data_IF_302378379382
#
_entry.id   IF_302378379382
#
_cell.length_a   1.000
_cell.length_b   1.000
_cell.length_c   1.000
_cell.angle_alpha   90.00
_cell.angle_beta   90.00
_cell.angle_gamma   90.00
#
_symmetry.space_group_name_H-M   'P 1'
#
loop_
_entity.id
_entity.type
_entity.pdbx_description
1 polymer ?
#
# COMPACT_ATOMS: atom_id res chain seq x y z
N UNK A 1 -5.67 -30.91 -58.13
CA UNK A 1 -4.52 -31.63 -58.75
C UNK A 1 -3.47 -30.89 -57.37
N UNK A 2 -3.30 -32.52 -56.89
CA UNK A 2 -2.69 -32.70 -55.29
C UNK A 2 -1.56 -32.29 -55.82
N UNK A 3 -0.35 -31.37 -55.28
CA UNK A 3 1.05 -31.40 -55.36
C UNK A 3 1.79 -32.13 -53.91
N UNK A 4 1.86 -33.09 -54.26
CA UNK A 4 2.34 -33.97 -53.24
C UNK A 4 3.91 -34.03 -53.64
N UNK A 5 4.76 -32.99 -52.72
CA UNK A 5 6.03 -32.66 -53.11
C UNK A 5 6.51 -34.08 -52.80
N UNK A 6 7.30 -34.32 -53.78
CA UNK A 6 8.06 -35.96 -53.74
C UNK A 6 9.40 -35.73 -52.40
N UNK A 7 8.90 -34.94 -51.75
CA UNK A 7 10.07 -34.71 -50.42
C UNK A 7 9.31 -34.38 -49.15
N UNK A 8 8.62 -34.81 -49.27
CA UNK A 8 7.30 -35.08 -47.66
C UNK A 8 7.34 -36.25 -47.19
N UNK A 9 8.75 -37.61 -47.41
CA UNK A 9 8.15 -38.67 -47.09
C UNK A 9 8.90 -38.44 -45.52
N UNK A 10 7.82 -38.91 -44.69
CA UNK A 10 7.87 -38.85 -42.66
C UNK A 10 8.99 -40.06 -42.53
N UNK A 11 9.44 -40.51 -43.33
CA UNK A 11 11.07 -41.72 -43.65
C UNK A 11 12.04 -40.89 -43.43
N UNK A 12 12.31 -40.01 -43.49
CA UNK A 12 13.58 -38.33 -43.35
C UNK A 12 12.89 -38.19 -42.21
N UNK A 13 12.21 -38.21 -41.45
CA UNK A 13 11.83 -36.89 -40.16
C UNK A 13 10.89 -38.28 -38.95
N UNK A 14 11.39 -39.51 -39.50
CA UNK A 14 10.91 -40.58 -38.32
C UNK A 14 12.87 -41.07 -38.11
N UNK A 15 12.88 -41.74 -36.70
CA UNK A 15 13.90 -42.75 -36.25
C UNK A 15 13.84 -43.82 -37.74
N UNK A 16 14.92 -44.40 -37.87
CA UNK A 16 15.67 -45.09 -38.61
C UNK A 16 14.68 -46.61 -38.54
N UNK A 17 14.18 -46.39 -39.20
CA UNK A 17 13.37 -48.36 -39.42
C UNK A 17 11.76 -47.82 -38.66
N UNK A 18 11.16 -46.48 -38.33
CA UNK A 18 9.98 -46.16 -37.84
C UNK A 18 9.35 -45.69 -39.08
N UNK A 19 7.73 -46.49 -39.50
CA UNK A 19 7.11 -45.97 -40.73
C UNK A 19 5.50 -45.81 -39.85
N UNK A 20 4.67 -44.09 -40.29
CA UNK A 20 3.90 -44.39 -39.96
C UNK A 20 2.28 -45.11 -40.99
N UNK A 21 2.11 -45.55 -39.92
CA UNK A 21 0.98 -46.55 -40.30
C UNK A 21 -0.59 -46.34 -40.51
N UNK A 22 -1.41 -44.91 -39.70
CA UNK A 22 -2.24 -44.60 -39.59
C UNK A 22 -2.51 -43.45 -38.99
N UNK A 23 -3.87 -42.51 -39.32
CA UNK A 23 -4.06 -41.43 -38.63
C UNK A 23 -5.36 -41.53 -38.22
N UNK A 24 -5.73 -41.50 -36.53
CA UNK A 24 -6.84 -41.40 -36.49
C UNK A 24 -7.52 -39.58 -35.99
N UNK A 25 -8.63 -39.52 -37.31
CA UNK A 25 -9.47 -38.15 -37.10
C UNK A 25 -9.87 -37.37 -36.25
N UNK A 26 -10.37 -38.13 -35.50
CA UNK A 26 -11.62 -37.58 -34.40
C UNK A 26 -10.57 -37.63 -33.37
N UNK A 27 -9.33 -38.09 -33.00
CA UNK A 27 -8.63 -37.94 -31.92
C UNK A 27 -7.05 -37.26 -32.24
N UNK A 28 -7.03 -36.96 -33.54
CA UNK A 28 -6.00 -36.54 -34.31
C UNK A 28 -4.78 -36.85 -33.51
N UNK A 29 -4.77 -38.33 -33.56
CA UNK A 29 -3.28 -39.13 -33.24
C UNK A 29 -3.11 -39.71 -34.27
N UNK A 30 -1.39 -39.96 -34.66
CA UNK A 30 -0.80 -40.79 -35.54
C UNK A 30 -0.32 -41.91 -35.34
N UNK A 31 -0.39 -43.53 -35.56
CA UNK A 31 -0.18 -44.33 -35.29
C UNK A 31 1.27 -44.35 -36.50
N UNK A 32 2.68 -45.08 -35.42
CA UNK A 32 3.54 -45.37 -36.09
C UNK A 32 4.21 -46.81 -36.15
N UNK A 33 4.65 -47.35 -36.72
CA UNK A 33 5.71 -49.12 -36.20
C UNK A 33 7.02 -49.00 -36.59
N UNK A 34 7.40 -49.60 -35.69
CA UNK A 34 8.95 -49.32 -35.50
C UNK A 34 9.60 -51.11 -36.31
N UNK A 35 10.81 -50.87 -36.96
CA UNK A 35 11.32 -51.90 -36.70
C UNK A 35 11.02 -53.28 -36.42
N UNK A 36 10.64 -53.53 -34.80
CA UNK A 36 10.49 -54.25 -34.38
C UNK A 36 9.10 -54.90 -34.18
N UNK A 37 8.22 -53.97 -35.08
CA UNK A 37 6.74 -54.65 -35.00
C UNK A 37 6.25 -53.93 -34.33
N UNK A 38 6.73 -52.69 -32.78
CA UNK A 38 6.15 -52.24 -31.76
C UNK A 38 5.52 -51.52 -32.63
N UNK A 39 3.78 -50.58 -31.78
CA UNK A 39 3.24 -49.53 -32.49
C UNK A 39 3.34 -48.45 -31.59
N UNK A 40 3.68 -47.20 -32.02
CA UNK A 40 3.60 -46.22 -30.96
C UNK A 40 2.68 -45.05 -31.90
N UNK A 41 1.73 -43.97 -30.60
CA UNK A 41 1.18 -43.41 -30.92
C UNK A 41 2.09 -41.57 -30.74
N UNK A 42 1.36 -40.83 -31.85
CA UNK A 42 1.78 -39.22 -31.26
C UNK A 42 0.84 -38.73 -30.36
N UNK A 43 1.14 -37.91 -29.73
CA UNK A 43 0.21 -36.97 -28.57
C UNK A 43 -1.00 -36.24 -30.02
N UNK A 44 -2.31 -36.06 -29.13
CA UNK A 44 -3.22 -35.63 -30.12
C UNK A 44 -3.04 -34.20 -30.86
N UNK A 45 -3.26 -34.16 -31.93
CA UNK A 45 -3.29 -32.69 -32.56
C UNK A 45 -1.52 -32.71 -33.03
N UNK A 46 -0.86 -33.33 -32.60
CA UNK A 46 0.63 -33.25 -33.34
C UNK A 46 1.22 -34.53 -34.32
N UNK A 47 1.57 -34.03 -35.46
CA UNK A 47 1.94 -34.52 -36.08
C UNK A 47 3.54 -35.41 -36.05
N UNK A 48 3.95 -34.34 -35.39
CA UNK A 48 5.72 -34.79 -34.94
C UNK A 48 5.86 -34.55 -33.24
N UNK A 49 6.28 -35.22 -32.40
CA UNK A 49 7.09 -35.31 -31.03
C UNK A 49 7.18 -36.20 -30.31
N UNK A 50 7.35 -36.39 -29.24
CA UNK A 50 6.97 -37.47 -28.09
C UNK A 50 6.34 -38.84 -28.76
N UNK A 51 6.77 -40.04 -29.25
CA UNK A 51 5.74 -40.89 -29.25
C UNK A 51 6.09 -42.05 -28.17
N UNK A 52 4.78 -42.75 -27.79
CA UNK A 52 4.04 -43.09 -26.64
C UNK A 52 3.92 -44.76 -27.55
N UNK A 53 4.57 -45.27 -26.66
CA UNK A 53 4.69 -46.94 -27.15
C UNK A 53 3.07 -47.78 -27.00
N UNK A 54 2.23 -48.18 -27.72
CA UNK A 54 0.73 -48.83 -27.83
C UNK A 54 1.10 -50.14 -27.18
N UNK A 55 0.35 -50.21 -26.49
CA UNK A 55 0.78 -50.98 -25.31
C UNK A 55 1.14 -51.11 -24.02
N UNK A 56 1.70 -49.72 -24.11
CA UNK A 56 2.37 -49.62 -22.09
C UNK A 56 0.87 -48.65 -21.86
N UNK A 57 0.03 -49.07 -20.80
CA UNK A 57 -0.94 -48.29 -20.57
C UNK A 57 -1.04 -46.93 -20.62
N UNK A 58 -2.01 -47.04 -21.46
CA UNK A 58 -2.47 -45.89 -21.55
C UNK A 58 -2.61 -45.12 -20.08
N UNK A 59 -1.82 -44.40 -18.82
CA UNK A 59 -2.36 -43.89 -17.97
C UNK A 59 -3.09 -43.09 -18.69
N UNK A 60 -4.74 -42.72 -18.26
CA UNK A 60 -5.90 -41.60 -18.57
C UNK A 60 -5.00 -39.83 -18.55
N UNK A 61 -4.77 -39.86 -18.97
CA UNK A 61 -4.03 -37.92 -18.29
C UNK A 61 -5.12 -37.39 -18.18
N UNK A 62 -6.42 -38.25 -17.39
CA UNK A 62 -7.26 -36.96 -16.89
C UNK A 62 -7.20 -37.36 -15.14
N UNK A 63 -6.54 -36.34 -14.85
CA UNK A 63 -6.74 -36.12 -13.37
C UNK A 63 -6.08 -37.26 -12.41
N UNK A 64 -4.52 -37.32 -12.13
CA UNK A 64 -4.20 -36.95 -10.76
C UNK A 64 -2.99 -37.21 -10.70
N UNK A 65 -1.81 -36.26 -10.72
CA UNK A 65 -0.56 -36.70 -10.84
C UNK A 65 -0.02 -37.79 -9.63
N UNK A 66 0.82 -38.77 -10.28
CA UNK A 66 1.09 -39.68 -9.65
C UNK A 66 2.33 -39.05 -9.26
N UNK A 67 2.41 -38.62 -8.31
CA UNK A 67 4.41 -38.47 -8.19
C UNK A 67 5.01 -39.09 -8.03
N UNK A 68 6.11 -39.04 -9.16
CA UNK A 68 7.21 -39.61 -9.48
C UNK A 68 8.18 -39.68 -7.88
N UNK A 69 8.95 -40.67 -7.65
CA UNK A 69 9.48 -40.75 -6.40
C UNK A 69 10.76 -39.62 -6.26
N UNK A 70 10.24 -38.04 -6.32
CA UNK A 70 11.18 -37.14 -5.73
C UNK A 70 11.01 -36.95 -3.85
N UNK A 71 12.83 -37.31 -3.64
CA UNK A 71 13.35 -37.13 -2.72
C UNK A 71 12.67 -36.19 -2.03
N UNK A 72 11.39 -36.78 -0.33
CA UNK A 72 11.51 -35.64 0.37
C UNK A 72 12.26 -35.59 1.46
N UNK A 73 13.15 -35.02 0.57
CA UNK A 73 13.93 -33.74 0.80
C UNK A 73 13.28 -32.32 0.54
N UNK A 74 11.87 -31.71 1.66
CA UNK A 74 11.07 -31.15 1.50
C UNK A 74 12.09 -29.96 1.55
N UNK A 75 11.63 -29.40 -0.37
CA UNK A 75 12.61 -28.38 -1.06
C UNK A 75 11.99 -27.32 -0.31
N UNK A 76 12.49 -26.71 1.03
CA UNK A 76 12.07 -26.10 2.22
C UNK A 76 11.47 -25.02 1.14
N UNK A 77 10.19 -24.54 1.33
CA UNK A 77 9.72 -23.35 0.83
C UNK A 77 10.21 -22.25 0.55
N UNK A 78 11.44 -22.24 1.42
CA UNK A 78 12.09 -21.05 1.44
C UNK A 78 13.09 -21.00 0.52
N UNK A 79 13.61 -22.03 -0.14
CA UNK A 79 14.38 -22.03 -1.44
C UNK A 79 13.71 -21.45 -2.68
N UNK A 80 12.28 -21.66 -2.40
CA UNK A 80 11.81 -20.82 -3.86
C UNK A 80 11.65 -19.64 -3.27
N UNK A 81 11.31 -19.14 -2.59
CA UNK A 81 10.69 -17.78 -1.64
C UNK A 81 12.16 -17.05 -1.92
N UNK A 82 13.41 -17.78 -2.57
CA UNK A 82 14.78 -17.04 -2.20
C UNK A 82 14.62 -15.54 -3.60
N UNK A 83 13.71 -15.85 -4.84
CA UNK A 83 14.07 -14.44 -5.56
C UNK A 83 12.86 -13.17 -4.85
N UNK A 84 12.02 -13.40 -3.91
CA UNK A 84 11.32 -12.88 -2.95
C UNK A 84 11.73 -11.98 -1.73
N UNK A 85 13.01 -12.98 -1.38
CA UNK A 85 13.73 -12.52 -0.40
C UNK A 85 14.57 -11.13 -0.76
N UNK A 86 14.80 -10.75 -1.73
CA UNK A 86 15.79 -9.25 -1.51
C UNK A 86 14.93 -8.35 -1.95
N UNK A 87 13.19 -8.66 -2.48
CA UNK A 87 12.41 -7.23 -2.79
C UNK A 87 11.72 -7.37 -1.55
N UNK A 88 11.82 -8.51 -0.29
CA UNK A 88 11.01 -8.07 0.70
C UNK A 88 12.08 -7.46 1.79
N UNK A 89 13.12 -7.45 1.71
CA UNK A 89 14.26 -7.02 2.35
C UNK A 89 14.22 -5.93 2.44
N UNK A 90 14.38 -5.33 0.66
CA UNK A 90 13.81 -4.03 0.45
C UNK A 90 12.99 -3.40 0.44
N UNK A 91 11.49 -3.64 0.65
CA UNK A 91 10.50 -3.91 1.26
C UNK A 91 10.96 -2.90 2.55
N UNK A 92 10.97 -4.38 3.39
CA UNK A 92 11.55 -4.30 4.93
C UNK A 92 12.15 -2.98 5.29
N UNK A 93 13.34 -2.46 4.87
CA UNK A 93 14.23 -1.67 5.15
C UNK A 93 13.90 -0.25 4.56
N UNK A 94 12.95 -0.16 3.43
CA UNK A 94 12.43 1.08 3.12
C UNK A 94 10.90 1.58 3.82
N UNK A 95 10.11 0.40 4.33
CA UNK A 95 9.29 0.46 5.47
C UNK A 95 9.72 0.62 6.75
N UNK A 96 10.85 0.23 7.33
CA UNK A 96 11.53 0.38 8.37
C UNK A 96 12.10 1.88 8.31
N UNK A 97 12.87 2.07 7.10
CA UNK A 97 13.20 3.39 7.05
C UNK A 97 12.03 4.78 7.24
N UNK A 98 11.28 4.00 6.39
CA UNK A 98 10.31 5.41 6.45
C UNK A 98 9.27 5.52 7.41
N UNK A 99 9.29 4.22 8.43
CA UNK A 99 8.34 4.19 9.80
C UNK A 99 9.26 4.61 10.77
N UNK A 100 10.54 4.62 11.34
CA UNK A 100 11.56 5.56 11.42
C UNK A 100 11.47 6.79 10.95
N UNK A 101 11.75 7.07 9.89
CA UNK A 101 11.28 8.28 9.04
C UNK A 101 10.03 9.23 9.51
N UNK A 102 8.84 8.33 9.71
CA UNK A 102 7.63 8.99 9.84
C UNK A 102 7.08 9.06 11.42
N UNK A 103 7.87 8.37 11.97
CA UNK A 103 8.19 8.44 13.43
C UNK A 103 8.85 9.37 14.23
N UNK A 104 10.43 9.33 13.40
CA UNK A 104 11.42 10.37 13.59
C UNK A 104 10.96 12.08 13.68
N UNK A 105 10.63 11.82 11.69
CA UNK A 105 9.54 13.33 11.81
C UNK A 105 8.42 13.28 12.02
N UNK A 106 7.61 12.39 12.25
CA UNK A 106 6.41 12.28 13.39
C UNK A 106 6.58 12.60 15.03
N UNK A 107 7.85 12.97 15.56
CA UNK A 107 7.67 13.28 16.64
C UNK A 107 8.02 15.05 16.81
N UNK A 108 7.34 15.29 15.42
CA UNK A 108 7.20 16.90 15.84
C UNK A 108 5.54 17.06 16.37
N UNK A 109 5.51 16.24 17.22
CA UNK A 109 3.92 16.55 17.85
C UNK A 109 4.91 16.90 19.14
N UNK A 110 4.67 18.54 19.61
CA UNK A 110 4.50 18.84 20.90
C UNK A 110 5.31 18.57 21.85
N UNK A 111 6.62 18.34 21.99
CA UNK A 111 7.08 18.73 23.51
C UNK A 111 8.07 19.80 22.75
N UNK A 112 7.77 21.03 23.38
CA UNK A 112 8.70 22.28 23.58
C UNK A 112 8.89 23.00 23.00
N UNK A 113 7.79 23.36 21.45
CA UNK A 113 7.59 25.27 21.74
C UNK A 113 7.03 25.43 23.11
N UNK A 114 7.92 26.31 23.23
CA UNK A 114 7.50 27.49 25.02
C UNK A 114 6.14 27.51 23.36
N UNK A 115 4.61 26.97 24.18
CA UNK A 115 3.47 27.72 24.21
C UNK A 115 3.74 29.26 24.56
N UNK A 116 3.12 29.92 23.82
CA UNK A 116 3.15 31.61 24.17
C UNK A 116 3.05 31.96 25.60
N UNK A 117 3.62 31.89 26.29
CA UNK A 117 3.64 32.66 27.78
C UNK A 117 2.65 33.75 27.86
N UNK A 118 1.77 33.26 28.32
CA UNK A 118 0.63 34.78 28.40
C UNK A 118 1.58 35.36 29.50
N UNK A 119 1.42 36.60 28.56
CA UNK A 119 2.47 37.43 29.83
C UNK A 119 1.57 38.09 31.06
N UNK A 120 2.25 37.97 32.51
CA UNK A 120 1.93 38.00 33.56
C UNK A 120 0.13 37.78 33.78
N UNK A 121 -1.05 38.95 33.81
CA UNK A 121 -1.92 38.99 34.61
C UNK A 121 -3.37 38.15 33.57
N UNK A 122 -2.81 37.36 32.71
CA UNK A 122 -3.51 36.78 31.52
C UNK A 122 -3.63 35.31 31.63
N UNK A 123 -4.37 33.86 31.80
CA UNK A 123 -5.18 33.03 32.04
C UNK A 123 -4.94 32.51 30.59
N UNK A 124 -4.52 31.28 30.59
CA UNK A 124 -4.54 30.63 28.92
C UNK A 124 -5.91 29.48 29.39
N UNK A 125 -6.43 29.79 27.95
CA UNK A 125 -7.56 29.44 27.66
C UNK A 125 -7.53 27.88 26.25
N UNK A 126 -7.77 26.98 26.44
CA UNK A 126 -8.12 26.08 25.35
C UNK A 126 -9.53 26.16 24.28
N UNK A 127 -9.52 26.49 23.10
CA UNK A 127 -10.80 26.83 22.71
C UNK A 127 -10.95 24.91 22.58
N UNK A 128 -12.65 24.77 22.80
CA UNK A 128 -13.32 23.77 22.50
C UNK A 128 -14.36 23.99 20.95
N UNK A 129 -14.32 22.97 20.66
CA UNK A 129 -15.56 22.89 19.36
C UNK A 129 -16.85 23.32 19.65
N UNK A 130 -17.12 24.18 18.93
CA UNK A 130 -18.24 25.14 19.02
C UNK A 130 -18.27 26.53 20.13
N UNK A 131 -16.99 26.62 19.80
CA UNK A 131 -16.81 27.65 21.22
C UNK A 131 -16.21 29.27 19.92
N UNK A 132 -17.14 30.09 20.63
CA UNK A 132 -17.31 32.16 20.02
C UNK A 132 -16.65 32.71 20.55
N UNK A 133 -16.02 33.68 19.84
CA UNK A 133 -15.24 34.73 20.96
C UNK A 133 -16.31 35.44 21.69
N UNK A 134 -17.71 35.63 21.17
CA UNK A 134 -18.33 36.22 22.48
C UNK A 134 -18.81 35.36 23.47
N UNK A 135 -19.13 33.94 23.61
CA UNK A 135 -19.21 32.82 24.65
C UNK A 135 -18.05 33.04 25.34
N UNK A 136 -16.42 32.74 24.97
CA UNK A 136 -15.63 33.15 25.65
C UNK A 136 -15.32 34.33 26.56
N UNK A 137 -15.83 35.51 25.89
CA UNK A 137 -15.90 36.52 26.43
C UNK A 137 -16.83 36.94 27.33
N UNK A 138 -18.25 36.53 27.46
CA UNK A 138 -19.16 36.31 27.98
C UNK A 138 -19.22 35.43 29.27
N UNK A 139 -18.38 34.30 29.08
CA UNK A 139 -18.36 33.17 30.03
C UNK A 139 -17.18 33.40 31.33
N UNK A 140 -16.04 34.32 30.68
CA UNK A 140 -15.05 34.93 31.17
C UNK A 140 -15.30 36.26 31.94
N UNK A 141 -16.47 37.28 31.47
CA UNK A 141 -16.72 38.75 32.01
C UNK A 141 -15.95 39.68 31.52
N UNK A 142 -15.20 38.98 29.92
CA UNK A 142 -14.18 40.16 29.31
C UNK A 142 -14.87 41.13 28.19
N UNK A 143 -14.64 41.74 27.31
CA UNK A 143 -14.75 42.45 26.05
C UNK A 143 -14.29 41.58 24.90
N UNK A 144 -14.89 41.18 24.32
CA UNK A 144 -14.28 40.75 22.71
C UNK A 144 -12.98 41.52 22.18
N UNK A 145 -13.22 42.83 22.32
CA UNK A 145 -11.94 43.74 21.84
C UNK A 145 -10.67 43.45 22.74
N UNK A 146 -10.83 43.48 23.86
CA UNK A 146 -9.90 42.88 24.82
C UNK A 146 -9.36 41.72 24.49
N UNK A 147 -10.16 40.81 24.01
CA UNK A 147 -9.73 39.62 23.61
C UNK A 147 -8.87 39.33 22.28
N UNK A 148 -9.30 39.96 21.28
CA UNK A 148 -8.86 40.52 20.11
C UNK A 148 -6.91 41.10 20.35
N UNK A 149 -7.36 41.98 21.35
CA UNK A 149 -5.92 42.73 21.73
C UNK A 149 -4.84 42.31 22.03
N UNK A 150 -5.13 41.01 22.92
CA UNK A 150 -4.14 40.18 23.37
C UNK A 150 -4.10 38.94 22.36
N UNK A 151 -4.56 38.65 21.88
CA UNK A 151 -4.32 37.78 20.59
C UNK A 151 -4.86 37.88 19.22
N UNK A 152 -3.28 39.00 18.99
CA UNK A 152 -4.24 39.77 17.64
C UNK A 152 -3.40 38.59 16.24
N UNK A 153 -3.18 37.14 16.50
CA UNK A 153 -3.25 36.25 15.54
C UNK A 153 -4.56 35.42 15.14
N UNK A 154 -6.07 35.96 16.17
CA UNK A 154 -7.07 34.79 16.20
C UNK A 154 -7.83 35.75 15.50
N UNK A 155 -8.43 35.44 14.73
CA UNK A 155 -10.08 35.19 14.46
C UNK A 155 -11.13 35.05 14.76
N UNK A 156 -12.04 36.07 14.98
CA UNK A 156 -13.56 35.04 15.33
C UNK A 156 -14.20 34.55 14.52
N UNK A 157 -14.53 34.59 13.51
CA UNK A 157 -14.74 34.11 12.61
C UNK A 157 -14.07 32.57 12.06
N UNK A 158 -13.14 32.35 12.49
CA UNK A 158 -12.09 31.07 12.53
C UNK A 158 -11.58 30.75 13.44
N UNK A 159 -12.41 29.99 14.69
CA UNK A 159 -11.92 29.92 15.59
C UNK A 159 -11.51 28.26 15.42
N UNK A 160 -10.33 27.86 15.45
CA UNK A 160 -9.11 26.66 15.57
C UNK A 160 -9.58 25.79 16.95
N UNK A 161 -10.33 24.70 17.03
CA UNK A 161 -10.25 23.97 18.03
C UNK A 161 -9.12 23.55 18.92
N UNK A 162 -8.75 23.40 19.67
CA UNK A 162 -7.35 22.79 20.57
C UNK A 162 -6.16 23.72 20.70
N UNK A 163 -6.89 24.91 20.11
CA UNK A 163 -5.92 26.18 19.57
C UNK A 163 -5.83 26.74 21.09
N UNK A 164 -4.58 27.44 21.68
CA UNK A 164 -4.86 28.48 23.07
C UNK A 164 -4.55 29.65 22.69
N UNK A 165 -5.24 30.31 23.65
CA UNK A 165 -5.34 31.65 23.61
C UNK A 165 -4.99 32.01 25.30
N UNK A 166 -5.03 33.49 25.56
CA UNK A 166 -4.91 34.25 26.53
C UNK A 166 -5.92 34.79 27.06
N UNK A 167 -6.28 35.31 28.10
CA UNK A 167 -7.83 35.59 28.76
C UNK A 167 -7.41 36.53 29.80
N UNK A 168 -7.11 37.93 29.73
CA UNK A 168 -6.81 39.15 30.36
C UNK A 168 -8.18 38.68 31.71
N UNK A 169 -7.25 38.62 33.03
CA UNK A 169 -8.02 38.84 34.28
C UNK A 169 -8.99 40.07 34.37
N UNK A 170 -9.89 40.02 34.64
CA UNK A 170 -10.89 41.31 35.07
C UNK A 170 -10.22 42.23 36.61
N UNK A 171 -9.90 40.63 37.08
CA UNK A 171 -8.96 41.34 38.63
C UNK A 171 -8.15 42.40 38.32
N UNK A 172 -7.31 42.66 37.55
CA UNK A 172 -6.00 43.61 36.94
C UNK A 172 -6.61 44.84 36.20
N UNK A 173 -7.47 44.61 35.92
CA UNK A 173 -8.25 45.89 34.88
C UNK A 173 -8.96 46.69 35.63
N UNK A 174 -8.94 46.37 36.74
CA UNK A 174 -9.32 47.82 37.82
C UNK A 174 -8.23 48.81 38.42
N UNK A 175 -6.57 48.02 38.65
CA UNK A 175 -5.83 49.03 38.96
C UNK A 175 -5.06 50.24 37.96
N UNK A 176 -5.80 50.26 36.30
CA UNK A 176 -5.04 50.60 35.31
C UNK A 176 -5.89 52.34 34.55
N UNK A 177 -7.07 51.79 35.06
CA UNK A 177 -8.22 53.47 34.81
C UNK A 177 -8.35 54.28 36.02
N UNK A 178 -7.16 53.92 36.54
CA UNK A 178 -7.64 55.74 37.56
C UNK A 178 -6.84 56.63 37.54
N UNK A 179 -6.05 56.59 36.08
CA UNK A 179 -4.56 57.62 36.29
C UNK A 179 -5.45 58.63 35.06
N UNK A 180 -6.30 57.96 34.28
CA UNK A 180 -7.34 58.86 32.80
C UNK A 180 -8.52 59.56 32.55
N UNK A 181 -8.50 59.80 34.27
CA UNK A 181 -9.89 61.08 34.46
C UNK A 181 -9.72 62.27 34.88
N UNK A 182 -8.44 62.38 35.12
CA UNK A 182 -7.94 63.68 36.07
C UNK A 182 -7.42 64.89 35.02
N UNK A 183 -7.78 64.32 33.72
CA UNK A 183 -6.56 65.42 32.27
C UNK A 183 -7.88 66.13 31.77
N UNK A 184 -9.55 66.44 32.34
CA UNK A 184 -9.93 67.40 31.47
C UNK A 184 -11.25 68.52 31.86
N UNK A 185 -10.80 68.74 33.50
CA UNK A 185 -11.06 69.32 33.98
C UNK A 185 -10.29 70.98 34.48
N UNK A 186 -9.29 71.08 34.06
CA UNK A 186 -8.48 72.56 34.24
C UNK A 186 -8.34 73.43 32.62
N UNK A 187 -8.88 73.49 31.86
CA UNK A 187 -8.66 74.24 31.10
C UNK A 187 -10.16 75.19 30.35
N UNK A 188 -11.44 75.20 31.14
CA UNK A 188 -12.11 76.68 31.27
C UNK A 188 -12.43 77.33 32.87
N UNK A 189 -11.53 77.94 33.37
CA UNK A 189 -11.57 78.88 34.53
C UNK A 189 -10.69 79.93 33.95
#
# INVERSE_FOLDING_TARGET
MSRFSRYDTDEERLPEGMERVGYDADEQVYTFRDADGSYWESAPGNEYGRLTKVGESRIPEDHEPFIVSEQNKKLSWRNEMRPFLNFMMLIGLCLFGMFWFFHSAGSSADEGRPLPDCPGTTTPYWIKSGDTCWDIAKSHDISVDDLLKENVEISCDALKPKHRICLPNKSHKGMENSDESNEKEAKSA
#
